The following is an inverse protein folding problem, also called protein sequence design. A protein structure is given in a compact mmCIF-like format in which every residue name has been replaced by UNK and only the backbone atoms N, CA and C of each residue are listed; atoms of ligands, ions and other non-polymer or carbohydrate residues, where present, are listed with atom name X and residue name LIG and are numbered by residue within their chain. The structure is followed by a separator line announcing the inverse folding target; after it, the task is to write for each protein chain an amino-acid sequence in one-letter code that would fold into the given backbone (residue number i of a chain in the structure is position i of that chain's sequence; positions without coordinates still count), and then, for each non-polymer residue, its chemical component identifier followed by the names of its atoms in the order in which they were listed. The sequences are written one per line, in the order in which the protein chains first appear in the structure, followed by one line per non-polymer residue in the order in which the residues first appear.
data_IF_144337556127
#
_entry.id   IF_144337556127
#
_cell.length_a   1.000
_cell.length_b   1.000
_cell.length_c   1.000
_cell.angle_alpha   90.00
_cell.angle_beta   90.00
_cell.angle_gamma   90.00
#
_symmetry.space_group_name_H-M   'P 1'
#
loop_
_entity.id
_entity.type
_entity.pdbx_description
1 polymer ?
#
# COMPACT_ATOMS: atom_id res chain seq x y z
N UNK A 1 -12.60 15.16 -7.15
CA UNK A 1 -11.97 13.76 -7.95
C UNK A 1 -13.06 13.70 -8.98
N UNK A 2 -12.80 13.52 -9.93
CA UNK A 2 -13.64 12.67 -10.67
C UNK A 2 -14.40 11.42 -10.40
N UNK A 3 -15.91 11.19 -10.19
CA UNK A 3 -16.16 9.84 -9.83
C UNK A 3 -17.40 9.35 -10.41
N UNK A 4 -17.96 7.83 -10.39
CA UNK A 4 -19.09 7.46 -10.71
C UNK A 4 -20.34 7.89 -10.09
N UNK A 5 -21.15 7.25 -9.87
CA UNK A 5 -22.41 7.45 -9.51
C UNK A 5 -22.36 7.03 -7.78
N UNK A 6 -21.65 6.51 -7.70
CA UNK A 6 -21.37 5.40 -6.45
C UNK A 6 -20.17 6.36 -5.49
N UNK A 7 -19.21 7.26 -6.31
CA UNK A 7 -18.51 7.88 -5.40
C UNK A 7 -17.46 7.48 -5.91
N UNK A 8 -16.98 6.53 -6.85
CA UNK A 8 -15.73 5.33 -7.31
C UNK A 8 -14.73 6.14 -7.69
N UNK A 9 -13.83 6.27 -7.64
CA UNK A 9 -12.89 7.10 -8.63
C UNK A 9 -11.71 5.88 -9.37
N UNK A 10 -11.24 5.95 -10.08
CA UNK A 10 -9.96 5.49 -10.63
C UNK A 10 -8.58 5.12 -9.92
N UNK A 11 -7.93 4.37 -9.67
CA UNK A 11 -6.39 4.14 -8.88
C UNK A 11 -5.81 5.42 -9.59
N UNK A 12 -5.56 6.91 -9.60
CA UNK A 12 -4.76 7.50 -9.94
C UNK A 12 -3.42 7.80 -8.97
N UNK A 13 -2.05 7.98 -9.21
CA UNK A 13 -1.08 8.41 -8.92
C UNK A 13 -1.82 9.49 -7.55
N UNK A 14 -2.18 10.51 -8.03
CA UNK A 14 -2.73 11.83 -6.95
C UNK A 14 -3.50 10.98 -5.57
N UNK A 15 -4.63 9.87 -6.19
CA UNK A 15 -5.55 9.37 -5.50
C UNK A 15 -4.66 8.51 -4.34
N UNK A 16 -3.69 7.92 -4.62
CA UNK A 16 -2.66 6.89 -3.91
C UNK A 16 -1.74 7.69 -2.93
N UNK A 17 -1.18 8.93 -3.64
CA UNK A 17 -0.34 9.56 -2.87
C UNK A 17 -1.41 11.02 -1.95
N UNK A 18 -2.86 10.93 -2.04
CA UNK A 18 -4.26 11.26 -1.04
C UNK A 18 -4.48 10.57 -0.17
N UNK A 19 -4.41 8.78 -0.28
CA UNK A 19 -4.89 7.73 0.81
C UNK A 19 -3.31 7.87 1.72
N UNK A 20 -2.27 7.57 0.84
CA UNK A 20 -1.53 7.73 1.49
C UNK A 20 -0.97 8.46 2.88
N UNK A 21 -1.58 10.26 2.47
CA UNK A 21 -1.37 11.29 3.16
C UNK A 21 -2.56 11.28 4.41
N UNK A 22 -3.56 10.56 4.38
CA UNK A 22 -5.01 10.82 5.39
C UNK A 22 -5.22 11.66 4.81
N UNK A 23 -5.83 12.42 3.59
CA UNK A 23 -6.08 13.60 3.44
C UNK A 23 -7.66 13.13 2.82
N UNK A 24 -8.49 14.13 3.57
CA UNK A 24 -10.15 13.67 2.68
C UNK A 24 -10.12 14.24 1.38
N UNK A 25 -10.71 13.07 0.75
CA UNK A 25 -10.53 13.14 -0.75
C UNK A 25 -11.89 13.05 -1.17
N UNK A 26 -12.77 14.18 -1.90
CA UNK A 26 -14.11 14.61 -2.10
C UNK A 26 -14.47 14.34 -3.76
N UNK A 27 -15.75 13.91 -4.41
CA UNK A 27 -15.80 13.92 -5.44
C UNK A 27 -15.58 15.38 -6.15
N UNK A 28 -15.52 15.59 -6.86
CA UNK A 28 -15.98 17.28 -8.17
C UNK A 28 -17.49 17.45 -7.55
N UNK A 29 -18.42 16.41 -8.09
CA UNK A 29 -20.17 16.78 -7.43
C UNK A 29 -20.06 18.00 -5.89
N UNK A 30 -19.51 17.24 -4.97
CA UNK A 30 -19.34 18.14 -3.56
C UNK A 30 -19.26 19.51 -3.92
N UNK A 31 -18.86 19.85 -4.72
CA UNK A 31 -18.25 21.50 -5.53
C UNK A 31 -19.27 21.72 -6.06
N UNK A 32 -20.43 21.26 -6.94
CA UNK A 32 -21.56 21.17 -7.76
C UNK A 32 -22.46 21.23 -7.04
N UNK A 33 -22.84 20.29 -5.54
CA UNK A 33 -23.69 20.72 -4.53
C UNK A 33 -23.79 22.00 -3.98
N UNK A 34 -22.48 22.35 -3.68
CA UNK A 34 -22.00 23.82 -2.98
C UNK A 34 -22.47 25.06 -3.66
N UNK A 35 -22.36 24.76 -5.04
CA UNK A 35 -22.73 25.97 -5.97
C UNK A 35 -24.11 26.23 -5.78
N UNK A 36 -24.99 24.66 -5.97
CA UNK A 36 -26.63 24.92 -5.99
C UNK A 36 -27.05 25.41 -5.00
N UNK A 37 -26.29 24.62 -3.28
CA UNK A 37 -27.12 25.73 -2.33
C UNK A 37 -26.58 26.74 -2.29
N UNK A 38 -26.56 27.85 -3.13
CA UNK A 38 -26.14 29.24 -2.71
C UNK A 38 -24.52 29.35 -2.33
N UNK A 39 -23.75 28.79 -1.94
CA UNK A 39 -22.44 28.68 -1.86
C UNK A 39 -22.44 28.06 -0.14
N UNK A 40 -23.15 27.46 0.22
CA UNK A 40 -23.17 26.62 1.06
C UNK A 40 -21.90 25.60 1.07
N UNK A 41 -21.62 25.48 2.02
CA UNK A 41 -20.63 24.15 2.22
C UNK A 41 -21.55 23.11 2.53
N UNK A 42 -21.43 21.91 1.43
CA UNK A 42 -22.37 20.28 1.74
C UNK A 42 -20.93 19.89 2.75
N UNK A 43 -22.00 18.89 3.63
CA UNK A 43 -21.03 17.96 4.30
C UNK A 43 -19.68 17.14 3.41
N UNK A 44 -18.58 17.52 3.71
CA UNK A 44 -17.41 17.27 2.77
C UNK A 44 -17.76 15.74 2.94
N UNK A 45 -17.57 14.92 4.18
CA UNK A 45 -17.76 13.73 4.00
C UNK A 45 -18.24 12.55 3.79
N UNK A 46 -19.88 12.94 3.29
CA UNK A 46 -20.78 12.85 2.38
C UNK A 46 -20.31 12.20 1.03
N UNK A 47 -19.29 13.31 0.47
CA UNK A 47 -18.92 13.05 -0.30
C UNK A 47 -17.76 12.20 -1.05
N UNK A 48 -16.87 11.73 0.23
CA UNK A 48 -15.58 10.96 0.25
C UNK A 48 -15.82 10.19 -0.64
N UNK A 49 -14.54 10.02 -1.75
CA UNK A 49 -14.49 9.12 -2.26
C UNK A 49 -13.78 7.46 -1.90
N UNK A 50 -14.38 6.47 -2.67
CA UNK A 50 -14.00 5.08 -3.00
C UNK A 50 -12.71 4.79 -4.40
N UNK A 51 -12.35 3.46 -4.03
CA UNK A 51 -11.42 2.89 -4.81
C UNK A 51 -12.44 2.07 -5.95
N UNK A 52 -12.35 2.43 -7.14
CA UNK A 52 -13.27 1.23 -7.98
C UNK A 52 -12.59 -0.28 -7.98
N UNK A 53 -11.97 -0.13 -7.78
CA UNK A 53 -11.48 -1.65 -7.72
C UNK A 53 -11.21 -2.55 -6.47
N UNK A 54 -11.61 -2.01 -5.57
CA UNK A 54 -10.95 -2.33 -3.78
C UNK A 54 -12.89 -2.02 -3.54
N UNK A 55 -13.57 -2.99 -3.22
CA UNK A 55 -14.40 -2.75 -1.88
C UNK A 55 -14.36 -2.01 -0.74
N UNK A 56 -13.00 -2.00 -0.25
CA UNK A 56 -12.43 -1.00 0.95
C UNK A 56 -12.55 -0.11 0.99
N UNK A 57 -12.91 0.75 2.41
CA UNK A 57 -12.76 2.13 1.83
C UNK A 57 -11.85 3.02 2.76
N UNK A 58 -10.70 2.65 1.81
CA UNK A 58 -9.37 2.62 2.06
C UNK A 58 -8.92 4.57 2.30
N UNK A 59 -9.66 5.28 1.68
CA UNK A 59 -9.85 6.69 1.90
C UNK A 59 -9.87 7.31 3.46
N UNK A 60 -11.29 6.78 3.81
CA UNK A 60 -11.95 6.76 4.94
C UNK A 60 -10.68 6.53 6.16
N UNK A 61 -10.41 4.82 5.92
CA UNK A 61 -9.91 4.35 6.59
C UNK A 61 -8.19 5.21 6.64
N UNK A 62 -7.64 5.45 6.44
CA UNK A 62 -6.56 6.56 6.28
C UNK A 62 -6.82 7.78 7.02
N UNK A 63 -7.66 8.57 6.52
CA UNK A 63 -7.85 9.67 7.31
C UNK A 63 -8.39 9.27 8.54
N UNK A 64 -9.38 8.88 9.22
CA UNK A 64 -9.64 8.33 10.41
C UNK A 64 -8.14 7.95 11.12
N UNK A 65 -6.78 7.00 10.38
CA UNK A 65 -6.16 6.82 11.14
C UNK A 65 -5.00 8.01 11.26
N UNK A 66 -4.84 8.84 10.60
CA UNK A 66 -4.11 10.42 10.77
C UNK A 66 -4.91 11.25 11.88
N UNK A 67 -6.17 11.24 12.13
CA UNK A 67 -6.81 12.11 12.90
C UNK A 67 -6.95 11.21 14.32
N UNK A 68 -7.26 10.35 14.77
CA UNK A 68 -6.39 9.65 15.61
C UNK A 68 -4.74 9.28 16.35
N UNK A 69 -4.87 9.77 15.23
CA UNK A 69 -2.65 9.63 15.68
C UNK A 69 -2.28 8.70 15.71
N UNK A 70 -3.01 7.34 14.82
CA UNK A 70 -2.68 6.23 14.88
C UNK A 70 -0.80 6.03 13.90
N UNK A 71 0.00 4.81 14.66
CA UNK A 71 0.95 4.88 13.58
C UNK A 71 0.96 4.82 12.43
N UNK A 72 2.02 5.03 11.81
CA UNK A 72 1.50 4.59 10.28
C UNK A 72 1.18 3.85 9.79
N UNK A 73 0.65 3.25 8.23
CA UNK A 73 0.22 1.87 8.14
C UNK A 73 1.84 0.63 8.07
N UNK A 74 2.85 1.09 7.57
CA UNK A 74 3.82 0.40 7.35
C UNK A 74 4.96 0.55 8.66
N UNK A 75 4.62 1.14 9.37
CA UNK A 75 5.54 1.12 10.68
C UNK A 75 6.12 0.32 11.35
N UNK A 76 7.32 -0.20 11.38
CA UNK A 76 8.38 -1.43 11.41
C UNK A 76 8.45 -2.14 10.17
N UNK A 77 7.89 -1.72 8.95
CA UNK A 77 8.52 -2.17 7.66
C UNK A 77 9.74 -1.42 7.38
N UNK A 78 10.64 -2.44 6.87
CA UNK A 78 11.73 -2.25 6.15
C UNK A 78 12.02 -2.83 4.49
N UNK A 79 11.84 -1.85 3.78
CA UNK A 79 11.33 -2.06 2.05
C UNK A 79 12.69 -1.54 1.45
N UNK A 80 13.23 -2.58 0.78
CA UNK A 80 14.31 -2.56 -0.61
C UNK A 80 13.40 -2.64 -2.06
N UNK A 81 13.56 -1.68 -3.14
CA UNK A 81 13.14 -1.48 -4.14
C UNK A 81 14.51 -2.03 -4.99
N UNK A 82 13.95 -3.37 -5.68
CA UNK A 82 15.07 -3.62 -6.81
C UNK A 82 14.88 -3.78 -7.95
N UNK A 83 15.68 -2.87 -8.40
CA UNK A 83 15.01 -2.65 -10.48
C UNK A 83 14.52 -1.14 -10.18
N UNK A 84 13.96 -1.39 -11.43
CA UNK A 84 12.80 0.22 -11.82
C UNK A 84 11.25 -0.47 -11.97
N UNK A 85 10.88 0.26 -11.18
CA UNK A 85 9.07 0.02 -10.85
C UNK A 85 8.78 0.38 -12.31
N UNK A 86 7.89 -0.17 -13.52
CA UNK A 86 6.56 0.39 -14.77
C UNK A 86 6.30 1.58 -13.85
N UNK A 87 5.59 2.28 -14.59
CA UNK A 87 4.69 3.68 -14.34
C UNK A 87 4.83 4.33 -12.76
N UNK A 88 5.72 3.90 -12.43
CA UNK A 88 6.06 5.07 -11.31
C UNK A 88 7.71 5.57 -11.51
N UNK A 89 8.25 6.72 -11.15
CA UNK A 89 9.41 6.69 -11.06
C UNK A 89 9.83 6.47 -9.92
N UNK A 90 11.11 6.37 -9.68
CA UNK A 90 11.98 5.98 -8.43
C UNK A 90 11.44 6.87 -6.86
N UNK A 91 11.30 8.29 -7.49
CA UNK A 91 10.92 9.06 -6.48
C UNK A 91 9.57 8.94 -6.09
N UNK A 92 8.68 8.63 -6.68
CA UNK A 92 7.25 8.91 -6.45
C UNK A 92 7.12 7.43 -5.81
N UNK A 93 7.44 6.72 -6.23
CA UNK A 93 7.36 5.43 -5.40
C UNK A 93 8.49 5.47 -3.98
N UNK A 94 8.73 6.10 -3.76
CA UNK A 94 9.68 6.26 -3.02
C UNK A 94 9.24 7.03 -1.71
N UNK A 95 8.35 8.17 -2.35
CA UNK A 95 7.23 9.66 -1.43
C UNK A 95 6.54 8.42 -1.20
N UNK A 96 5.63 7.32 -1.74
CA UNK A 96 4.38 6.64 -1.13
C UNK A 96 4.92 5.25 -0.45
N UNK A 97 6.29 4.85 0.07
CA UNK A 97 6.68 4.42 0.99
C UNK A 97 6.84 5.31 2.12
N UNK A 98 7.68 6.55 1.87
CA UNK A 98 8.01 7.34 3.03
C UNK A 98 6.38 7.77 4.16
N UNK A 99 5.27 8.08 3.21
CA UNK A 99 4.00 8.77 3.56
C UNK A 99 3.35 7.56 4.32
N UNK A 100 3.76 6.02 4.12
CA UNK A 100 2.79 5.14 4.76
C UNK A 100 3.80 4.41 5.78
N UNK A 101 4.76 5.17 6.06
CA UNK A 101 6.03 4.85 7.58
C UNK A 101 6.75 3.80 7.18
N UNK A 102 6.75 3.51 5.58
CA UNK A 102 7.72 2.50 6.04
C UNK A 102 9.02 3.02 5.94
N UNK A 103 10.02 2.20 6.17
CA UNK A 103 11.48 3.04 5.88
C UNK A 103 12.30 1.84 5.15
N UNK A 104 13.23 2.91 4.28
CA UNK A 104 13.58 2.36 2.95
C UNK A 104 14.84 2.35 3.38
N UNK A 105 15.10 1.05 2.72
CA UNK A 105 16.76 0.88 2.85
C UNK A 105 17.60 1.02 1.89
N UNK A 106 18.71 1.05 1.54
CA UNK A 106 19.22 1.21 0.11
C UNK A 106 20.23 0.13 -0.13
N UNK A 107 19.99 -0.83 0.32
CA UNK A 107 20.96 -1.92 0.04
C UNK A 107 20.62 -3.43 0.78
N UNK A 108 20.68 -4.90 0.54
CA UNK A 108 20.22 -5.93 0.61
C UNK A 108 21.06 -5.88 2.17
N UNK A 109 22.16 -5.07 2.58
CA UNK A 109 22.99 -5.23 3.81
C UNK A 109 22.37 -4.27 4.77
N UNK A 110 21.48 -3.04 4.21
CA UNK A 110 20.84 -2.32 5.29
C UNK A 110 19.59 -2.98 6.08
N UNK A 111 19.62 -4.16 5.62
CA UNK A 111 17.99 -4.53 6.57
C UNK A 111 18.43 -4.86 7.88
N UNK A 112 18.18 -4.40 9.21
CA UNK A 112 18.08 -4.84 10.76
C UNK A 112 17.41 -6.35 10.44
N UNK A 113 18.18 -6.94 11.56
CA UNK A 113 17.50 -8.27 11.86
C UNK A 113 17.29 -8.26 12.84
N UNK A 114 16.95 -7.33 13.87
CA UNK A 114 16.00 -7.33 14.79
C UNK A 114 14.07 -7.91 14.28
N UNK A 115 14.00 -8.95 15.58
CA UNK A 115 12.69 -9.46 15.78
C UNK A 115 11.15 -8.73 15.38
N UNK A 116 11.20 -7.80 15.29
CA UNK A 116 10.28 -6.88 15.31
C UNK A 116 10.04 -5.80 13.81
N UNK A 117 11.16 -6.56 12.87
CA UNK A 117 10.95 -5.39 11.52
C UNK A 117 10.71 -6.27 10.92
N UNK A 118 9.79 -6.07 9.65
CA UNK A 118 9.53 -7.25 8.50
C UNK A 118 10.18 -6.06 7.46
N UNK A 119 10.93 -7.60 6.90
CA UNK A 119 11.88 -7.03 5.44
C UNK A 119 11.49 -7.41 4.34
N UNK A 120 11.10 -6.30 3.55
CA UNK A 120 10.37 -6.86 2.42
C UNK A 120 10.99 -5.91 1.04
N UNK A 121 11.29 -6.92 -0.08
CA UNK A 121 12.00 -6.22 -1.69
C UNK A 121 10.90 -6.29 -2.18
N UNK A 122 10.64 -5.38 -2.98
CA UNK A 122 9.72 -4.83 -3.63
C UNK A 122 10.50 -5.05 -5.08
N UNK A 123 9.84 -5.67 -6.08
CA UNK A 123 10.28 -5.47 -7.51
C UNK A 123 9.16 -5.33 -8.52
N UNK A 124 9.37 -5.51 -9.87
CA UNK A 124 8.44 -5.08 -10.84
C UNK A 124 7.36 -6.36 -11.19
N UNK A 125 8.38 -7.40 -11.33
CA UNK A 125 7.69 -8.92 -11.58
C UNK A 125 8.26 -10.01 -10.89
N UNK A 126 7.46 -10.90 -10.06
CA UNK A 126 7.90 -12.18 -9.90
C UNK A 126 8.83 -12.90 -10.79
N UNK A 127 7.69 -12.99 -11.89
CA UNK A 127 8.19 -13.48 -13.06
C UNK A 127 9.43 -13.71 -13.12
N UNK A 128 9.94 -12.56 -13.37
CA UNK A 128 10.97 -12.19 -14.07
C UNK A 128 12.41 -12.64 -12.74
N UNK A 129 12.16 -12.26 -11.79
CA UNK A 129 12.70 -13.02 -10.15
C UNK A 129 13.07 -14.06 -10.22
N UNK A 130 12.05 -14.58 -9.94
CA UNK A 130 12.48 -16.29 -10.64
C UNK A 130 11.72 -16.98 -8.85
N UNK A 131 11.49 -17.93 -8.97
CA UNK A 131 11.11 -18.94 -7.55
C UNK A 131 12.58 -18.97 -6.96
N UNK A 132 13.21 -19.19 -7.57
CA UNK A 132 15.09 -19.79 -6.68
C UNK A 132 15.20 -19.07 -6.52
N UNK A 133 15.37 -17.20 -6.65
CA UNK A 133 15.86 -16.05 -5.88
C UNK A 133 15.06 -16.07 -5.07
N UNK A 134 13.53 -15.74 -5.19
CA UNK A 134 12.67 -15.35 -4.31
C UNK A 134 12.93 -16.72 -3.13
N UNK A 135 12.82 -17.72 -3.03
CA UNK A 135 13.11 -18.87 -1.94
C UNK A 135 14.66 -18.71 -1.16
N UNK A 136 15.43 -18.29 -2.42
CA UNK A 136 16.82 -17.73 -1.53
C UNK A 136 16.44 -16.65 -0.13
N UNK A 137 15.97 -15.55 -0.95
CA UNK A 137 16.08 -14.54 -0.11
C UNK A 137 15.12 -15.00 1.23
N UNK A 138 13.95 -15.56 1.10
CA UNK A 138 12.91 -16.01 2.06
C UNK A 138 13.34 -16.77 2.85
N UNK A 139 14.28 -17.90 2.65
CA UNK A 139 14.61 -19.47 3.49
C UNK A 139 16.50 -18.43 4.14
N UNK A 140 17.30 -17.77 3.56
CA UNK A 140 18.24 -18.14 3.77
C UNK A 140 18.24 -16.16 4.95
N UNK A 141 17.53 -15.52 3.84
CA UNK A 141 17.84 -13.67 4.24
C UNK A 141 16.54 -13.58 5.48
N UNK A 142 15.65 -14.37 5.52
CA UNK A 142 14.32 -14.15 5.84
C UNK A 142 13.74 -12.88 5.48
N UNK A 143 13.95 -12.75 4.07
CA UNK A 143 12.95 -11.19 3.35
C UNK A 143 12.42 -12.10 2.75
N UNK A 144 10.84 -11.21 2.44
CA UNK A 144 9.55 -11.48 1.14
C UNK A 144 10.25 -10.45 0.50
N UNK A 145 10.01 -11.15 -1.03
CA UNK A 145 10.07 -10.68 -2.01
C UNK A 145 8.27 -10.72 -3.00
N UNK A 146 7.71 -9.46 -2.94
CA UNK A 146 6.81 -8.89 -3.45
C UNK A 146 7.05 -7.84 -4.65
N UNK A 147 5.38 -8.33 -5.26
CA UNK A 147 5.34 -6.98 -7.00
C UNK A 147 4.85 -5.98 -6.02
N UNK A 148 5.09 -5.03 -6.89
CA UNK A 148 4.65 -3.33 -6.47
C UNK A 148 3.54 -3.26 -6.05
N UNK A 149 2.59 -3.92 -6.86
CA UNK A 149 0.88 -4.30 -6.54
C UNK A 149 0.94 -3.88 -5.07
N UNK A 150 1.43 -4.89 -4.00
CA UNK A 150 1.44 -4.95 -2.81
C UNK A 150 1.38 -3.51 -2.15
N UNK A 151 2.12 -2.82 -2.58
CA UNK A 151 2.23 -1.60 -1.62
C UNK A 151 1.43 -0.83 -2.41
N UNK A 152 1.04 -1.11 -3.87
CA UNK A 152 0.03 -0.03 -4.16
C UNK A 152 -1.57 -0.46 -3.77
N UNK A 153 -2.12 -1.39 -3.46
CA UNK A 153 -3.49 -2.20 -2.89
C UNK A 153 -3.71 -2.23 -1.01
N UNK A 154 -2.32 -1.93 -0.75
CA UNK A 154 -1.72 -1.46 0.62
C UNK A 154 -2.63 -0.14 0.73
N UNK A 155 -1.83 0.62 0.28
CA UNK A 155 -2.19 2.23 0.25
C UNK A 155 -3.62 2.16 -0.42
N UNK A 156 -4.21 1.52 -0.92
CA UNK A 156 -5.93 2.01 -1.56
C UNK A 156 -6.59 1.35 -0.97
N UNK A 157 -6.43 0.80 -0.35
CA UNK A 157 -7.71 -0.54 1.07
C UNK A 157 -7.24 0.46 2.12
N UNK A 158 -5.72 1.07 2.22
CA UNK A 158 -5.23 1.15 3.75
C UNK A 158 -5.69 -0.09 4.85
N UNK A 159 -4.91 -0.90 4.25
CA UNK A 159 -5.13 -2.55 4.87
C UNK A 159 -3.80 -2.86 4.15
N UNK A 160 -2.83 -3.42 5.03
CA UNK A 160 -1.50 -4.23 5.00
C UNK A 160 -2.35 -5.84 4.20
N UNK A 161 -1.57 -5.60 2.97
CA UNK A 161 -2.03 -6.94 2.09
C UNK A 161 -1.35 -7.86 2.58
N UNK A 162 -2.11 -9.53 2.43
CA UNK A 162 -0.98 -10.55 2.82
C UNK A 162 -0.04 -10.48 1.42
N UNK A 163 1.21 -10.87 1.90
CA UNK A 163 2.33 -10.97 0.81
C UNK A 163 2.39 -12.42 -0.04
N UNK A 164 1.15 -13.58 0.45
CA UNK A 164 1.44 -14.50 -0.47
C UNK A 164 1.34 -14.29 -2.02
N UNK A 165 -0.39 -13.22 -1.98
CA UNK A 165 -0.87 -13.09 -2.70
C UNK A 165 0.03 -12.44 -4.04
N UNK A 166 1.01 -11.35 -3.77
CA UNK A 166 2.01 -10.69 -4.20
C UNK A 166 3.56 -11.50 -4.92
N UNK A 167 3.38 -12.99 -4.15
CA UNK A 167 4.32 -13.91 -4.51
C UNK A 167 4.40 -14.75 -5.77
N UNK A 168 5.69 -15.23 -6.15
CA UNK A 168 6.17 -15.83 -6.77
C UNK A 168 5.12 -17.18 -6.89
N UNK A 169 4.52 -17.74 -7.71
CA UNK A 169 4.07 -19.01 -7.46
C UNK A 169 4.75 -20.12 -6.80
N UNK A 170 4.31 -21.30 -6.21
CA UNK A 170 5.43 -21.96 -5.25
C UNK A 170 5.91 -22.00 -4.10
N UNK A 171 5.61 -20.69 -3.69
CA UNK A 171 5.84 -20.19 -1.91
C UNK A 171 4.65 -20.54 -1.39
N UNK A 172 4.84 -21.22 -0.42
CA UNK A 172 3.30 -21.55 0.41
C UNK A 172 3.37 -20.62 1.65
N UNK A 173 2.37 -20.60 2.45
CA UNK A 173 2.07 -20.24 4.17
C UNK A 173 3.01 -20.27 4.67
N UNK A 174 3.00 -21.96 5.15
CA UNK A 174 4.52 -22.44 5.49
C UNK A 174 5.60 -21.41 5.84
N UNK A 175 6.05 -21.35 4.55
CA UNK A 175 7.35 -21.17 3.87
C UNK A 175 7.71 -19.51 5.13
N UNK A 176 6.57 -18.68 4.88
CA UNK A 176 6.36 -17.44 5.32
C UNK A 176 6.73 -17.06 6.40
N UNK A 177 5.97 -18.26 7.27
CA UNK A 177 6.04 -18.49 8.96
C UNK A 177 7.78 -18.83 9.34
N UNK A 178 7.97 -19.65 8.52
CA UNK A 178 8.70 -20.05 9.25
C UNK A 178 10.08 -18.98 9.16
N UNK A 179 9.80 -18.16 7.61
CA UNK A 179 10.57 -17.19 7.68
C UNK A 179 10.36 -16.30 9.48
N UNK A 180 9.55 -16.34 9.63
CA UNK A 180 9.10 -15.39 10.89
C UNK A 180 8.01 -14.15 10.43
N UNK A 181 7.06 -14.68 9.39
CA UNK A 181 6.41 -13.35 8.76
C UNK A 181 5.03 -14.38 9.88
N UNK A 182 4.15 -13.44 10.56
CA UNK A 182 2.95 -13.98 11.03
C UNK A 182 2.01 -13.45 10.12
N UNK A 183 0.56 -13.83 11.12
CA UNK A 183 -0.74 -13.32 10.38
C UNK A 183 -0.65 -11.65 10.97
N UNK A 184 -1.28 -10.57 10.11
CA UNK A 184 -2.47 -11.11 8.51
C UNK A 184 -0.87 -11.01 7.81
N UNK A 185 -0.02 -10.96 7.33
CA UNK A 185 0.94 -10.88 6.14
C UNK A 185 0.95 -12.00 5.69
N UNK A 186 0.80 -13.39 6.01
CA UNK A 186 1.03 -14.64 5.38
C UNK A 186 -0.51 -15.01 4.36
N UNK A 187 -2.00 -14.60 5.38
CA UNK A 187 -2.82 -14.77 4.41
C UNK A 187 -4.23 -14.17 5.41
N UNK A 188 -5.52 -14.43 5.05
CA UNK A 188 -6.70 -13.93 5.68
C UNK A 188 -6.86 -15.68 6.57
N UNK A 189 -7.49 -15.11 7.35
CA UNK A 189 -8.61 -16.28 8.30
C UNK A 189 -9.78 -16.31 7.63
#
# INVERSE_FOLDING_TARGET
MNTDDNLQTPRTLKYLQAVASGLLIVSFSWVEACLEDRGRLAIAEEWEVSDLEMEENGPCRSRMRREQKRRPLLAGFEVFTEGDIENLTKPVFNDLLTRVGARRVHSLSSFSFTRDIIRIIIINSVEVYGLQNTLKRLKKERIAVVEKEWLLDTIASHTVQPLLTYMTQGIEEEMLVKAGYSYPLVGQE
#
